data_IF_942058932991
#
_entry.id   IF_942058932991
#
_cell.length_a   1.000
_cell.length_b   1.000
_cell.length_c   1.000
_cell.angle_alpha   90.00
_cell.angle_beta   90.00
_cell.angle_gamma   90.00
#
_symmetry.space_group_name_H-M   'P 1'
#
loop_
_entity.id
_entity.type
_entity.pdbx_description
1 polymer ?
#
# COMPACT_ATOMS: atom_id res chain seq x y z
N UNK A 1 2.74 -15.16 22.13
CA UNK A 1 1.67 -15.43 20.64
C UNK A 1 1.93 -14.78 19.65
N UNK A 2 2.27 -15.37 18.90
CA UNK A 2 2.87 -14.45 17.19
C UNK A 2 1.83 -13.40 17.16
N UNK A 3 2.12 -12.40 16.71
CA UNK A 3 1.84 -11.04 16.18
C UNK A 3 0.62 -11.60 15.24
N UNK A 4 -0.32 -11.13 15.16
CA UNK A 4 -1.43 -11.30 13.91
C UNK A 4 -1.64 -9.96 13.38
N UNK A 5 -1.86 -9.84 12.13
CA UNK A 5 -2.37 -8.77 11.29
C UNK A 5 -4.06 -8.27 12.11
N UNK A 6 -4.42 -7.24 11.98
CA UNK A 6 -5.54 -6.65 12.98
C UNK A 6 -6.09 -5.98 11.75
N UNK A 7 -7.52 -6.35 11.17
CA UNK A 7 -8.16 -5.44 10.74
C UNK A 7 -8.71 -4.28 11.68
N UNK A 8 -8.67 -2.92 11.25
CA UNK A 8 -9.49 -2.05 12.36
C UNK A 8 -10.62 -1.78 11.72
N UNK A 9 -11.45 -1.83 12.60
CA UNK A 9 -13.34 -1.45 12.52
C UNK A 9 -12.79 -0.19 12.11
N UNK A 10 -14.35 0.39 12.01
CA UNK A 10 -14.28 2.06 11.22
C UNK A 10 -14.54 2.53 12.32
N UNK A 11 -15.16 2.07 13.44
CA UNK A 11 -15.45 3.14 14.73
C UNK A 11 -13.76 2.99 15.83
N UNK A 12 -13.02 2.37 15.29
CA UNK A 12 -11.91 2.32 16.44
C UNK A 12 -10.15 3.48 15.60
N UNK A 13 -11.45 4.25 15.18
CA UNK A 13 -10.16 5.49 15.28
C UNK A 13 -10.38 6.34 15.62
N UNK A 14 -9.23 6.53 16.44
CA UNK A 14 -9.20 8.07 16.91
C UNK A 14 -8.05 9.23 16.43
N UNK A 15 -8.08 10.57 16.53
CA UNK A 15 -7.31 11.63 16.18
C UNK A 15 -5.66 11.04 16.88
N UNK A 16 -4.77 11.09 15.70
CA UNK A 16 -3.61 10.80 15.97
C UNK A 16 -2.90 12.00 16.52
N UNK A 17 -1.17 11.62 17.22
CA UNK A 17 -0.71 12.84 17.60
C UNK A 17 0.24 13.37 17.27
N UNK A 18 -0.26 13.31 15.34
CA UNK A 18 0.90 14.08 14.53
C UNK A 18 -0.14 15.14 13.99
N UNK A 19 -1.50 14.99 13.62
CA UNK A 19 -2.69 15.55 12.85
C UNK A 19 -3.50 16.52 13.49
N UNK A 20 -3.58 17.65 12.72
CA UNK A 20 -4.97 18.22 13.62
C UNK A 20 -6.15 17.25 13.35
N UNK A 21 -7.29 18.14 13.96
CA UNK A 21 -8.31 17.54 14.44
C UNK A 21 -9.14 16.23 13.49
N UNK A 22 -8.73 15.97 11.84
CA UNK A 22 -8.72 15.38 10.67
C UNK A 22 -8.59 13.86 10.66
N UNK A 23 -6.90 13.83 11.06
CA UNK A 23 -7.15 12.76 10.97
C UNK A 23 -6.87 11.36 11.92
N UNK A 24 -8.20 10.60 11.35
CA UNK A 24 -8.29 9.01 12.65
C UNK A 24 -7.27 7.96 12.58
N UNK A 25 -6.54 7.76 14.22
CA UNK A 25 -5.89 6.72 13.89
C UNK A 25 -6.72 5.13 14.29
N UNK A 26 -6.35 4.05 14.32
CA UNK A 26 -6.34 3.12 14.88
C UNK A 26 -6.53 3.30 16.37
N UNK A 27 -7.38 2.37 17.16
CA UNK A 27 -6.93 2.43 18.69
C UNK A 27 -5.73 1.78 19.05
N UNK A 28 -4.77 2.06 19.74
CA UNK A 28 -3.13 1.79 19.97
C UNK A 28 -3.47 0.49 19.63
N UNK A 29 -4.02 -0.45 20.21
CA UNK A 29 -3.46 -1.94 20.01
C UNK A 29 -3.37 -2.52 18.59
N UNK A 30 -4.23 -2.21 17.64
CA UNK A 30 -3.69 -2.13 16.34
C UNK A 30 -2.86 -1.44 15.11
N UNK A 31 -2.68 0.04 15.87
CA UNK A 31 -2.03 0.61 15.71
C UNK A 31 0.35 -0.08 15.78
N UNK A 32 0.08 -0.25 17.10
CA UNK A 32 1.11 -0.68 17.32
C UNK A 32 1.36 -2.08 17.00
N UNK A 33 0.36 -2.88 17.18
CA UNK A 33 0.35 -4.28 16.86
C UNK A 33 1.10 -4.28 14.91
N UNK A 34 0.29 -4.03 14.51
CA UNK A 34 0.42 -4.15 12.90
C UNK A 34 1.94 -3.33 12.86
N UNK A 35 1.97 -1.64 13.32
CA UNK A 35 3.94 -1.70 12.96
C UNK A 35 4.21 -2.85 13.32
N UNK A 36 4.42 -3.22 14.61
CA UNK A 36 5.31 -4.15 15.06
C UNK A 36 5.33 -5.73 13.97
N UNK A 37 4.19 -5.93 12.98
CA UNK A 37 4.28 -6.38 11.94
C UNK A 37 5.18 -6.12 11.15
N UNK A 38 5.22 -5.00 10.40
CA UNK A 38 5.91 -4.15 9.32
C UNK A 38 6.69 -4.46 9.59
N UNK A 39 7.50 -3.66 11.19
CA UNK A 39 8.96 -3.70 11.46
C UNK A 39 9.46 -4.96 11.48
N UNK A 40 8.72 -6.32 11.63
CA UNK A 40 9.55 -7.24 11.94
C UNK A 40 9.25 -7.84 10.99
N UNK A 41 8.80 -7.45 9.96
CA UNK A 41 8.92 -8.50 8.10
C UNK A 41 9.65 -7.82 7.82
N UNK A 42 9.71 -6.59 7.59
CA UNK A 42 10.84 -5.71 6.77
C UNK A 42 12.35 -6.17 7.52
N UNK A 43 12.69 -5.99 8.43
CA UNK A 43 13.67 -6.69 9.01
C UNK A 43 13.97 -8.01 8.59
N UNK A 44 13.23 -8.99 8.21
CA UNK A 44 13.41 -10.16 8.10
C UNK A 44 13.51 -10.15 6.71
N UNK A 45 13.62 -9.09 5.64
CA UNK A 45 14.08 -9.26 4.00
C UNK A 45 15.13 -7.94 4.53
N UNK A 46 15.69 -8.31 5.24
CA UNK A 46 17.22 -7.43 5.70
C UNK A 46 16.99 -6.03 4.99
N UNK A 47 16.20 -5.32 5.42
CA UNK A 47 15.88 -3.70 5.61
C UNK A 47 16.95 -2.99 6.50
N UNK A 48 16.84 -1.83 6.26
CA UNK A 48 17.44 -1.28 8.06
C UNK A 48 16.47 -0.45 8.41
N UNK A 49 16.60 -0.15 10.03
CA UNK A 49 15.56 0.45 10.42
C UNK A 49 15.04 1.90 9.71
N UNK A 50 16.45 2.62 9.20
CA UNK A 50 16.01 3.96 8.51
C UNK A 50 15.21 3.90 7.46
N UNK A 51 15.15 2.59 6.73
CA UNK A 51 14.53 2.54 5.57
C UNK A 51 12.99 1.98 5.77
N UNK A 52 12.66 1.14 6.72
CA UNK A 52 11.97 0.63 7.33
C UNK A 52 10.99 1.81 7.94
N UNK A 53 11.21 2.77 8.94
CA UNK A 53 11.14 3.58 9.07
C UNK A 53 10.48 4.79 8.59
N UNK A 54 11.58 4.99 7.44
CA UNK A 54 11.29 6.42 5.89
C UNK A 54 9.66 5.42 5.46
N UNK A 55 9.80 3.86 4.80
CA UNK A 55 8.56 3.87 4.35
C UNK A 55 7.47 3.82 4.84
N UNK A 56 7.30 3.34 6.71
CA UNK A 56 6.53 3.49 7.49
C UNK A 56 5.85 4.82 7.49
N UNK A 57 6.63 5.88 7.89
CA UNK A 57 6.26 7.00 7.96
C UNK A 57 5.11 8.11 6.70
N UNK A 58 5.37 7.16 5.51
CA UNK A 58 4.27 7.28 4.36
C UNK A 58 3.30 5.88 4.46
N UNK A 59 3.60 4.81 4.76
CA UNK A 59 1.96 4.05 4.61
C UNK A 59 1.66 4.32 5.92
N UNK A 60 1.95 4.68 6.56
CA UNK A 60 0.86 5.18 8.13
C UNK A 60 -0.17 6.22 7.83
N UNK A 61 0.30 7.30 7.04
CA UNK A 61 -0.43 7.77 6.24
C UNK A 61 -1.31 7.69 5.44
N UNK A 62 -0.96 6.81 4.39
CA UNK A 62 -1.89 6.42 3.25
C UNK A 62 -2.97 5.29 3.21
N UNK A 63 -2.57 4.34 4.06
CA UNK A 63 -3.45 3.04 5.23
C UNK A 63 -4.16 3.55 6.20
N UNK A 64 -4.35 4.88 6.91
CA UNK A 64 -5.11 5.17 7.91
C UNK A 64 -4.54 4.24 9.10
N UNK A 65 -2.98 4.30 9.45
CA UNK A 65 -2.34 3.53 10.56
C UNK A 65 -2.16 2.47 9.99
N UNK A 66 -1.72 1.71 9.38
CA UNK A 66 -0.81 0.14 8.77
C UNK A 66 -2.44 -0.98 8.61
N UNK A 67 -3.48 -0.08 8.01
CA UNK A 67 -4.55 -1.05 7.79
C UNK A 67 -4.45 -1.77 6.50
N UNK A 68 -4.10 -3.07 6.34
CA UNK A 68 -4.10 -3.81 4.93
C UNK A 68 -5.14 -3.97 4.08
N UNK A 69 -6.58 -3.58 4.47
CA UNK A 69 -8.03 -3.36 4.42
C UNK A 69 -8.46 -2.13 4.15
N UNK A 70 -7.64 -1.33 4.38
CA UNK A 70 -8.34 0.06 3.53
C UNK A 70 -8.59 0.15 2.38
N UNK A 71 -9.64 1.45 1.95
CA UNK A 71 -10.11 2.17 0.41
C UNK A 71 -9.81 3.22 0.90
N UNK A 72 -9.17 3.93 0.14
CA UNK A 72 -9.94 5.62 -0.36
C UNK A 72 -11.14 5.57 -0.14
N UNK A 73 -11.19 6.54 0.79
CA UNK A 73 -12.97 7.51 0.69
C UNK A 73 -13.76 6.61 1.97
N UNK A 74 -13.06 6.13 2.75
CA UNK A 74 -13.76 5.09 3.69
C UNK A 74 -15.03 3.90 3.45
N UNK A 75 -14.62 3.55 1.96
CA UNK A 75 -15.77 2.64 1.52
C UNK A 75 -15.12 1.05 2.22
N UNK A 76 -15.66 1.16 3.32
CA UNK A 76 -15.44 -0.16 4.25
C UNK A 76 -16.59 -1.28 4.46
N UNK A 77 -16.67 -2.66 4.67
CA UNK A 77 -14.83 -3.23 4.00
C UNK A 77 -15.83 -3.69 2.84
N UNK A 78 -14.62 -3.73 1.99
CA UNK A 78 -14.68 -4.03 0.70
C UNK A 78 -15.20 -5.67 1.21
N UNK A 79 -16.18 -6.44 0.62
CA UNK A 79 -16.20 -7.59 0.81
C UNK A 79 -15.21 -8.97 0.48
N UNK A 80 -15.17 -9.61 1.54
CA UNK A 80 -13.99 -10.09 1.88
C UNK A 80 -14.67 -11.78 0.90
N UNK A 81 -13.86 -11.97 -0.40
CA UNK A 81 -14.38 -12.78 -1.37
C UNK A 81 -13.39 -14.40 -1.38
N UNK A 82 -13.67 -14.73 -2.44
CA UNK A 82 -12.89 -15.89 -2.22
C UNK A 82 -11.22 -15.20 -2.55
N UNK A 83 -10.05 -15.78 -1.99
CA UNK A 83 -8.45 -15.60 -2.39
C UNK A 83 -8.49 -15.44 -4.04
N UNK A 84 -8.04 -15.34 -4.48
CA UNK A 84 -7.38 -14.82 -5.66
C UNK A 84 -8.51 -14.46 -7.08
N UNK A 85 -9.90 -14.15 -6.95
CA UNK A 85 -10.83 -13.72 -7.71
C UNK A 85 -11.55 -12.75 -7.46
N UNK A 86 -10.53 -11.75 -7.35
CA UNK A 86 -11.30 -10.52 -7.46
C UNK A 86 -11.13 -9.81 -8.57
N UNK A 87 -12.28 -8.67 -8.76
CA UNK A 87 -12.77 -8.26 -10.07
C UNK A 87 -11.72 -6.90 -9.86
N UNK A 88 -10.46 -6.74 -10.67
CA UNK A 88 -9.35 -5.98 -10.59
C UNK A 88 -10.10 -4.29 -11.23
N UNK A 89 -10.72 -4.37 -11.79
CA UNK A 89 -11.74 -3.23 -11.92
C UNK A 89 -12.78 -2.33 -10.91
N UNK A 90 -13.00 -3.32 -9.95
CA UNK A 90 -13.82 -2.71 -8.67
C UNK A 90 -13.68 -1.50 -8.22
N UNK A 91 -12.08 -1.12 -7.58
CA UNK A 91 -11.42 -0.38 -7.28
C UNK A 91 -10.78 0.33 -7.65
N UNK A 92 -10.90 1.08 -8.87
CA UNK A 92 -9.69 2.13 -9.26
C UNK A 92 -9.25 2.66 -8.19
N UNK A 93 -9.63 3.10 -7.45
CA UNK A 93 -8.68 4.16 -6.18
C UNK A 93 -7.93 3.39 -5.32
N UNK A 94 -7.39 4.23 -4.54
CA UNK A 94 -6.13 3.78 -3.73
C UNK A 94 -6.81 2.68 -2.68
N UNK A 95 -5.72 1.48 -2.34
CA UNK A 95 -6.43 0.51 -1.59
C UNK A 95 -4.80 0.43 -0.89
N UNK A 96 -4.69 0.13 0.36
CA UNK A 96 -4.30 -0.50 1.17
C UNK A 96 -2.98 -0.11 1.95
N UNK A 97 -1.24 -0.66 2.08
CA UNK A 97 -0.45 -0.36 2.71
C UNK A 97 0.05 1.00 2.15
N UNK A 98 0.16 1.12 0.78
CA UNK A 98 0.78 1.33 -0.18
C UNK A 98 0.15 2.19 -1.17
N UNK A 99 -1.99 2.38 -1.04
CA UNK A 99 -2.94 2.76 -1.80
C UNK A 99 -2.62 2.68 -3.26
N UNK A 100 -2.13 1.73 -3.47
CA UNK A 100 -2.25 0.83 -4.64
C UNK A 100 -3.66 1.53 -5.48
N UNK A 101 -3.38 2.11 -6.75
CA UNK A 101 -4.35 3.25 -7.52
C UNK A 101 -4.34 2.58 -8.94
N UNK A 102 -5.46 2.68 -9.73
CA UNK A 102 -5.54 1.89 -10.93
C UNK A 102 -5.01 3.49 -11.53
N UNK A 103 -4.20 3.34 -12.71
CA UNK A 103 -2.99 4.49 -13.61
C UNK A 103 -4.08 5.62 -13.54
N UNK A 104 -5.75 5.13 -13.76
CA UNK A 104 -6.67 5.88 -14.35
C UNK A 104 -7.38 6.54 -13.24
N UNK A 105 -7.47 6.15 -12.22
CA UNK A 105 -7.92 5.81 -10.99
C UNK A 105 -8.59 6.90 -10.07
N UNK A 106 -7.92 8.07 -10.14
CA UNK A 106 -8.24 9.31 -9.61
C UNK A 106 -9.31 9.51 -9.69
N UNK A 107 -9.71 10.41 -7.87
CA UNK A 107 -10.55 10.87 -8.20
C UNK A 107 -11.12 12.24 -8.80
N UNK A 108 -12.30 12.44 -9.68
CA UNK A 108 -13.52 12.03 -9.87
C UNK A 108 -14.08 10.88 -10.69
N UNK A 109 -13.12 11.28 -11.72
CA UNK A 109 -13.48 10.03 -12.82
C UNK A 109 -13.75 8.94 -12.60
N UNK A 110 -13.04 8.09 -11.54
CA UNK A 110 -13.52 6.40 -11.65
C UNK A 110 -13.54 5.54 -12.83
N UNK A 111 -13.65 6.21 -13.63
CA UNK A 111 -13.13 5.41 -15.06
C UNK A 111 -11.80 5.03 -15.14
N UNK A 112 -12.00 3.35 -15.19
CA UNK A 112 -10.56 2.74 -15.30
C UNK A 112 -10.83 1.70 -16.42
N UNK A 113 -9.86 1.59 -17.35
CA UNK A 113 -9.93 0.76 -18.37
C UNK A 113 -8.61 -0.52 -17.94
N UNK A 114 -7.79 -0.14 -16.92
CA UNK A 114 -6.64 -0.64 -16.31
C UNK A 114 -7.11 -1.09 -14.92
N UNK A 115 -6.32 -2.25 -14.68
CA UNK A 115 -6.45 -3.15 -13.41
C UNK A 115 -6.26 -2.07 -12.25
N UNK A 116 -6.58 -2.35 -10.95
CA UNK A 116 -5.71 -2.00 -9.75
C UNK A 116 -4.97 -2.99 -9.78
N UNK A 117 -3.81 -2.64 -9.43
CA UNK A 117 -2.43 -3.67 -8.77
C UNK A 117 -2.22 -4.47 -8.05
N UNK A 118 -2.83 -3.89 -6.62
CA UNK A 118 -3.32 -5.03 -5.49
C UNK A 118 -3.91 -6.12 -5.68
N UNK A 119 -5.43 -5.78 -6.58
CA UNK A 119 -6.00 -6.79 -6.61
C UNK A 119 -5.51 -7.72 -8.07
N UNK A 120 -5.12 -6.97 -8.88
CA UNK A 120 -4.27 -8.09 -9.69
C UNK A 120 -3.13 -8.69 -9.49
N UNK A 121 -2.52 -7.83 -8.40
CA UNK A 121 -0.95 -9.28 -7.47
C UNK A 121 -1.91 -10.03 -7.21
N UNK A 122 -3.02 -9.89 -6.18
CA UNK A 122 -3.76 -10.64 -5.52
C UNK A 122 -4.79 -11.87 -6.19
N UNK A 123 -5.07 -11.83 -7.60
CA UNK A 123 -5.22 -12.83 -8.33
C UNK A 123 -3.68 -13.52 -8.73
N UNK A 124 -2.92 -13.19 -9.32
CA UNK A 124 -1.91 -13.59 -9.70
C UNK A 124 -1.34 -14.63 -8.55
N UNK A 125 -1.31 -13.82 -7.54
CA UNK A 125 -0.48 -15.07 -6.64
C UNK A 125 -1.70 -15.64 -5.23
N UNK A 126 -2.71 -15.99 -6.31
CA UNK A 126 -3.85 -16.47 -5.62
C UNK A 126 -3.75 -16.82 -3.85
N UNK A 127 -3.97 -14.92 -3.46
CA UNK A 127 -4.17 -14.34 -1.97
C UNK A 127 -4.85 -13.76 -1.59
N UNK A 128 -5.74 -13.42 -0.47
CA UNK A 128 -6.65 -12.31 -0.14
C UNK A 128 -5.54 -11.05 -0.21
N UNK A 129 -6.16 -9.98 -1.49
CA UNK A 129 -5.89 -8.29 -1.15
C UNK A 129 -5.39 -7.76 0.23
N UNK A 130 -6.11 -7.94 1.08
CA UNK A 130 -6.22 -7.28 2.18
C UNK A 130 -5.03 -8.44 3.19
N UNK A 131 -4.59 -9.09 3.05
CA UNK A 131 -3.03 -9.78 3.67
C UNK A 131 -1.81 -8.61 3.66
N UNK A 132 -1.83 -8.35 5.14
CA UNK A 132 -0.45 -7.62 5.38
C UNK A 132 0.64 -7.91 5.15
N UNK A 133 0.50 -9.18 5.29
CA UNK A 133 1.95 -9.90 4.89
C UNK A 133 2.63 -9.66 3.59
N UNK A 134 1.37 -10.49 2.61
CA UNK A 134 1.64 -10.58 1.28
C UNK A 134 1.77 -8.94 0.60
N UNK A 135 1.32 -7.79 1.41
CA UNK A 135 1.38 -6.57 0.83
C UNK A 135 3.21 -6.07 0.93
N UNK A 136 3.13 -6.66 2.21
CA UNK A 136 4.32 -6.47 2.76
C UNK A 136 5.71 -7.21 1.54
N UNK A 137 5.43 -8.26 0.64
CA UNK A 137 6.22 -9.05 0.47
C UNK A 137 5.68 -8.24 -0.85
N UNK A 138 5.14 -7.71 -1.40
CA UNK A 138 4.52 -7.23 -2.74
C UNK A 138 5.71 -5.90 -2.76
N UNK A 139 5.66 -4.98 -1.31
CA UNK A 139 6.30 -3.51 -1.29
C UNK A 139 7.97 -4.22 -1.36
N UNK A 140 8.20 -5.40 -1.22
CA UNK A 140 9.77 -5.82 -0.97
C UNK A 140 10.42 -5.97 -2.17
N UNK A 141 8.96 -6.09 -3.40
CA UNK A 141 9.28 -6.54 -4.49
C UNK A 141 9.30 -5.34 -5.47
N UNK A 142 9.04 -4.41 -4.75
CA UNK A 142 8.34 -3.29 -6.10
C UNK A 142 9.01 -2.75 -7.04
N UNK A 143 10.81 -3.25 -7.39
CA UNK A 143 11.28 -3.37 -8.64
C UNK A 143 11.33 -4.34 -9.43
N UNK A 144 10.78 -5.38 -8.86
CA UNK A 144 10.48 -6.79 -9.91
C UNK A 144 9.21 -6.56 -10.67
N UNK A 145 9.56 -6.88 -11.76
CA UNK A 145 8.36 -7.18 -12.86
C UNK A 145 7.06 -7.93 -12.59
N UNK A 146 7.34 -9.44 -11.93
CA UNK A 146 6.72 -9.92 -11.66
C UNK A 146 5.18 -9.49 -10.36
N UNK A 147 5.89 -8.42 -10.07
CA UNK A 147 5.03 -8.20 -8.63
C UNK A 147 4.39 -6.52 -9.50
N UNK A 148 4.95 -5.65 -10.04
CA UNK A 148 4.70 -4.72 -10.81
C UNK A 148 4.11 -4.66 -12.39
N UNK A 149 4.20 -5.33 -12.88
CA UNK A 149 3.70 -5.58 -14.28
C UNK A 149 2.30 -6.28 -14.16
N UNK A 150 1.29 -5.71 -15.03
CA UNK A 150 0.12 -6.00 -15.70
C UNK A 150 -0.32 -5.83 -16.74
N UNK A 151 -1.31 -6.52 -17.29
CA UNK A 151 -1.84 -5.93 -18.35
C UNK A 151 -2.42 -4.92 -18.41
N UNK A 152 -2.48 -3.77 -18.76
CA UNK A 152 -3.25 -2.73 -18.87
C UNK A 152 -3.79 -2.63 -20.29
N UNK A 153 -5.37 -2.49 -20.42
CA UNK A 153 -6.28 -2.38 -21.49
C UNK A 153 -6.15 -0.82 -22.38
N UNK A 154 -5.69 -0.26 -21.55
CA UNK A 154 -5.25 1.29 -22.61
C UNK A 154 -4.29 1.58 -23.02
N UNK A 155 -3.16 0.60 -23.14
CA UNK A 155 -2.44 0.88 -23.52
C UNK A 155 -2.17 -0.74 -24.91
N UNK A 156 -3.01 -1.66 -24.18
CA UNK A 156 -3.23 -2.95 -24.99
C UNK A 156 -1.47 -3.90 -24.79
N UNK A 157 -0.84 -3.32 -23.50
CA UNK A 157 0.31 -4.94 -23.53
C UNK A 157 0.39 -4.80 -21.85
N UNK A 158 1.30 -5.65 -21.62
CA UNK A 158 2.09 -5.51 -20.39
C UNK A 158 2.84 -4.38 -19.95
N UNK A 159 2.71 -3.37 -18.68
CA UNK A 159 3.19 -2.40 -18.16
C UNK A 159 3.27 -2.17 -17.15
N UNK A 160 4.20 -1.32 -16.17
CA UNK A 160 4.59 -1.31 -14.85
C UNK A 160 3.28 -0.83 -14.57
N UNK A 161 2.49 -0.90 -13.40
CA UNK A 161 1.11 -0.14 -13.47
C UNK A 161 1.95 0.36 -11.81
N UNK A 162 2.85 -0.12 -10.96
CA UNK A 162 3.26 0.69 -9.34
C UNK A 162 4.74 0.00 -9.65
N UNK A 163 5.11 0.95 -8.28
CA UNK A 163 6.42 0.59 -7.93
C UNK A 163 7.63 1.45 -7.99
N UNK A 164 8.92 1.34 -7.68
CA UNK A 164 9.66 2.05 -7.49
C UNK A 164 10.42 2.57 -9.02
N UNK A 165 9.97 4.25 -9.16
CA UNK A 165 10.23 5.00 -10.55
C UNK A 165 11.61 5.70 -10.00
N UNK A 166 12.87 5.09 -10.51
CA UNK A 166 13.83 6.13 -10.40
C UNK A 166 13.65 7.19 -11.89
N UNK A 167 13.79 8.14 -11.00
CA UNK A 167 14.48 9.28 -12.19
C UNK A 167 12.51 10.26 -12.07
N UNK A 168 11.42 10.11 -11.61
CA UNK A 168 10.62 11.03 -11.92
C UNK A 168 9.77 12.03 -11.51
N UNK A 169 11.43 12.24 -10.09
CA UNK A 169 11.49 13.42 -9.49
C UNK A 169 13.13 14.14 -8.94
N UNK A 170 13.28 14.75 -9.82
CA UNK A 170 15.00 15.19 -10.27
C UNK A 170 15.90 15.47 -8.23
N UNK A 171 14.62 15.86 -7.19
CA UNK A 171 14.90 16.59 -6.03
C UNK A 171 14.80 15.31 -4.92
N UNK A 172 14.57 14.39 -5.35
CA UNK A 172 14.59 13.21 -4.12
C UNK A 172 15.65 12.16 -4.86
N UNK A 173 16.60 12.08 -5.56
CA UNK A 173 17.84 11.18 -6.06
C UNK A 173 18.38 10.63 -4.71
N UNK A 174 18.23 11.01 -3.94
CA UNK A 174 18.91 10.79 -2.11
C UNK A 174 19.64 9.06 -2.57
N UNK A 175 18.79 8.49 -3.31
CA UNK A 175 19.04 6.52 -3.70
C UNK A 175 18.99 6.67 -4.80
N UNK A 176 19.83 5.71 -5.24
CA UNK A 176 20.35 5.12 -6.96
C UNK A 176 19.22 4.08 -7.66
N UNK A 177 18.94 3.11 -6.50
CA UNK A 177 17.98 1.96 -6.72
C UNK A 177 16.74 2.32 -5.57
N UNK A 178 15.94 1.20 -5.46
CA UNK A 178 15.18 0.08 -4.67
C UNK A 178 15.79 -0.60 -3.54
N UNK A 179 17.09 -1.28 -3.89
CA UNK A 179 17.83 -2.08 -3.12
C UNK A 179 18.83 -1.07 -2.25
N UNK A 180 19.16 0.07 -3.13
CA UNK A 180 20.15 1.27 -2.32
C UNK A 180 19.24 1.64 -1.16
N UNK A 181 17.67 1.81 -1.76
CA UNK A 181 16.73 2.14 -0.18
C UNK A 181 16.50 1.25 0.55
N UNK A 182 16.54 -0.24 0.44
CA UNK A 182 16.18 -0.80 1.27
C UNK A 182 17.32 -1.21 2.41
N UNK A 183 18.55 -0.88 2.20
CA UNK A 183 19.97 -0.94 2.50
C UNK A 183 20.42 0.16 3.11
N UNK A 184 19.76 1.68 2.81
CA UNK A 184 20.11 2.89 3.10
C UNK A 184 19.93 3.24 5.11
N UNK A 185 21.06 3.82 5.53
CA UNK A 185 21.15 4.60 6.67
C UNK A 185 21.41 6.01 6.78
N UNK A 186 20.70 6.47 5.90
CA UNK A 186 20.04 8.01 5.98
C UNK A 186 19.19 8.05 6.53
N UNK A 187 19.48 9.63 7.03
CA UNK A 187 17.89 10.14 8.35
C UNK A 187 16.39 9.00 7.51
N UNK A 188 15.74 8.40 8.49
CA UNK A 188 14.47 8.15 8.09
C UNK A 188 13.39 9.33 7.54
N UNK A 189 13.75 10.37 7.55
CA UNK A 189 12.55 11.77 7.17
C UNK A 189 13.29 11.87 5.61
N UNK A 190 14.56 11.71 5.43
CA UNK A 190 14.67 11.60 3.50
C UNK A 190 14.31 10.17 3.10
N UNK A 191 14.27 9.49 3.87
CA UNK A 191 13.83 7.82 3.39
C UNK A 191 12.32 8.45 3.22
N UNK A 192 11.55 8.55 4.03
CA UNK A 192 10.32 9.28 3.78
C UNK A 192 10.52 9.75 2.55
N UNK A 193 10.75 10.91 1.92
CA UNK A 193 10.81 11.72 0.90
C UNK A 193 11.21 10.80 -0.46
N UNK A 194 11.87 10.02 0.07
CA UNK A 194 12.28 9.08 -1.13
C UNK A 194 11.36 7.81 -1.70
N UNK A 195 10.77 7.69 -0.61
CA UNK A 195 9.88 6.65 -0.78
C UNK A 195 8.53 7.31 -1.22
N UNK A 196 7.97 8.23 -1.01
CA UNK A 196 6.80 9.00 -1.65
C UNK A 196 6.79 9.42 -2.75
N UNK A 197 7.75 10.18 -3.04
CA UNK A 197 8.07 10.49 -4.62
C UNK A 197 8.11 9.09 -5.70
N UNK A 198 9.22 7.76 -5.12
CA UNK A 198 9.62 7.07 -5.81
C UNK A 198 8.50 5.74 -6.05
N UNK A 199 8.04 5.53 -5.07
CA UNK A 199 6.84 4.60 -4.89
C UNK A 199 5.44 5.11 -4.92
N UNK A 200 5.06 6.28 -4.29
CA UNK A 200 3.95 6.61 -4.43
C UNK A 200 3.73 7.58 -5.69
N UNK A 201 4.55 8.07 -5.86
CA UNK A 201 4.61 9.11 -7.40
C UNK A 201 4.29 10.35 -6.92
N UNK A 202 4.61 11.07 -5.45
CA UNK A 202 3.75 12.39 -5.66
C UNK A 202 4.93 12.89 -6.02
N UNK A 203 5.19 14.34 -6.23
CA UNK A 203 6.30 14.89 -6.98
C UNK A 203 6.12 16.55 -5.76
N UNK A 204 7.81 16.21 -5.93
CA UNK A 204 8.31 17.10 -4.34
C UNK A 204 7.95 18.66 -4.27
N UNK A 205 6.83 19.01 -5.63
CA UNK A 205 6.36 20.33 -5.57
C UNK A 205 4.84 20.27 -5.32
N UNK A 206 4.16 19.21 -5.04
CA UNK A 206 2.97 19.04 -5.00
C UNK A 206 2.20 19.74 -4.00
N UNK A 207 2.98 19.90 -2.98
CA UNK A 207 2.23 20.99 -1.89
C UNK A 207 3.71 22.00 -1.27
N UNK A 208 2.64 23.44 -1.73
CA UNK A 208 3.74 25.06 -1.93
C UNK A 208 3.73 25.35 -0.26
N UNK A 209 3.85 24.60 0.73
CA UNK A 209 3.75 24.60 2.06
C UNK A 209 4.71 23.18 2.22
N UNK A 210 4.88 22.34 1.64
CA UNK A 210 5.90 20.83 2.12
C UNK A 210 5.04 20.62 2.91
N UNK A 211 3.68 20.34 3.24
CA UNK A 211 2.83 20.18 4.75
C UNK A 211 3.04 18.64 4.14
N UNK A 212 2.19 17.67 3.62
CA UNK A 212 2.39 16.19 3.37
C UNK A 212 4.23 15.54 3.81
N UNK A 213 5.13 16.34 2.65
CA UNK A 213 6.27 15.69 3.30
C UNK A 213 6.83 15.89 4.64
N UNK A 214 6.23 16.78 5.52
CA UNK A 214 6.65 17.09 7.12
C UNK A 214 6.16 16.29 7.61
N UNK A 215 4.90 15.82 7.45
CA UNK A 215 3.81 14.76 8.29
C UNK A 215 4.72 13.42 8.16
N UNK A 216 4.74 13.27 6.86
CA UNK A 216 5.54 11.92 6.72
C UNK A 216 6.67 11.90 7.28
N UNK A 217 7.33 12.95 7.13
CA UNK A 217 8.96 12.81 7.93
C UNK A 217 8.91 12.87 9.44
N UNK A 218 7.93 14.03 9.81
CA UNK A 218 7.42 13.33 11.18
C UNK A 218 7.17 12.30 11.71
N UNK A 219 6.30 11.09 11.16
CA UNK A 219 6.02 10.14 11.46
C UNK A 219 7.22 8.82 11.04
N UNK A 220 8.00 8.83 10.07
CA UNK A 220 9.36 8.24 9.94
C UNK A 220 10.36 8.45 11.20
N UNK A 221 10.70 9.74 11.82
CA UNK A 221 11.04 10.00 12.96
C UNK A 221 10.82 9.28 14.23
N UNK A 222 9.19 9.18 14.27
CA UNK A 222 8.45 8.82 15.40
C UNK A 222 8.64 7.00 15.54
N UNK A 223 8.23 6.44 14.33
CA UNK A 223 8.91 4.87 14.20
C UNK A 223 10.27 4.56 14.29
N UNK A 224 11.41 5.63 13.89
CA UNK A 224 12.35 4.97 14.24
C UNK A 224 13.19 5.18 15.29
N UNK A 225 12.45 6.08 16.63
CA UNK A 225 12.76 6.28 17.72
C UNK A 225 12.14 5.52 18.60
N UNK A 226 10.34 4.88 17.79
CA UNK A 226 9.60 3.64 18.40
C UNK A 226 10.64 2.55 18.62
N UNK A 227 11.24 2.05 17.62
CA UNK A 227 12.08 0.78 17.43
C UNK A 227 14.02 0.52 17.61
N UNK A 228 14.14 2.40 17.59
CA UNK A 228 15.30 2.33 17.99
C UNK A 228 16.10 1.13 19.13
N UNK A 229 17.28 0.74 19.05
CA UNK A 229 17.52 -0.18 20.28
C UNK A 229 16.82 -1.34 20.54
N UNK A 230 15.80 -1.86 20.06
CA UNK A 230 14.95 -2.94 20.39
C UNK A 230 15.47 -3.57 19.12
N UNK A 231 14.55 -5.03 19.70
CA UNK A 231 14.65 -6.44 18.75
C UNK A 231 13.24 -6.62 18.48
N UNK A 232 13.10 -6.91 17.03
CA UNK A 232 11.71 -7.50 16.04
C UNK A 232 11.13 -8.71 16.73
N UNK A 233 10.16 -8.80 16.63
CA UNK A 233 9.80 -10.32 17.07
C UNK A 233 10.24 -11.30 15.89
N UNK A 234 11.05 -11.78 16.17
CA UNK A 234 11.53 -12.78 15.13
C UNK A 234 10.33 -14.12 14.57
N UNK A 235 9.15 -14.21 15.00
CA UNK A 235 8.24 -15.19 15.21
C UNK A 235 6.96 -14.62 14.24
N UNK A 236 7.28 -13.74 13.81
CA UNK A 236 6.03 -12.58 12.83
C UNK A 236 6.10 -13.96 11.60
N UNK A 237 5.19 -14.16 10.96
CA UNK A 237 5.28 -15.18 9.99
C UNK A 237 5.48 -13.88 8.38
N UNK A 238 6.17 -14.38 7.86
CA UNK A 238 6.37 -13.77 6.95
C UNK A 238 6.75 -14.69 5.17
N UNK A 239 6.25 -14.11 4.03
CA UNK A 239 5.99 -14.79 2.98
C UNK A 239 7.76 -14.86 2.72
N UNK A 240 8.11 -16.14 2.48
CA UNK A 240 9.69 -16.47 2.15
C UNK A 240 9.83 -15.11 0.57
N UNK A 241 10.91 -14.61 0.83
CA UNK A 241 11.46 -13.52 -0.30
C UNK A 241 11.31 -14.36 -1.41
N UNK A 242 11.72 -15.91 -1.55
CA UNK A 242 11.49 -16.30 -2.82
C UNK A 242 9.89 -16.64 -3.43
N UNK A 243 9.25 -16.24 -2.86
CA UNK A 243 7.75 -16.70 -3.11
C UNK A 243 7.27 -17.26 -4.32
N UNK A 244 6.77 -18.09 -4.74
CA UNK A 244 6.89 -18.26 -6.14
C UNK A 244 5.17 -17.66 -6.37
N UNK A 245 5.35 -17.39 -7.62
CA UNK A 245 3.88 -16.66 -8.15
C UNK A 245 3.36 -18.26 -8.26
N UNK A 246 2.02 -17.92 -7.50
CA UNK A 246 1.29 -19.10 -7.79
C UNK A 246 1.34 -19.67 -9.00
N UNK A 247 0.72 -20.89 -9.72
CA UNK A 247 0.33 -20.71 -11.37
C UNK A 247 -0.55 -19.80 -11.63
N UNK A 248 -0.13 -18.84 -12.21
CA UNK A 248 -1.47 -17.71 -12.79
C UNK A 248 -2.42 -18.29 -12.88
N UNK A 249 -3.53 -17.83 -12.76
CA UNK A 249 -4.84 -17.90 -13.53
C UNK A 249 -4.61 -18.11 -14.82
N UNK A 250 -4.92 -19.53 -15.36
CA UNK A 250 -4.98 -19.98 -16.51
C UNK A 250 -5.49 -18.99 -17.34
N UNK A 251 -5.61 -18.36 -18.79
CA UNK A 251 -5.67 -17.34 -19.42
C UNK A 251 -7.37 -16.99 -19.28
N UNK A 252 -7.57 -15.96 -18.60
CA UNK A 252 -8.98 -15.49 -18.02
C UNK A 252 -9.74 -15.76 -18.69
N UNK A 253 -11.12 -16.04 -18.85
CA UNK A 253 -11.75 -16.35 -19.34
C UNK A 253 -11.90 -14.67 -20.60
N UNK A 254 -12.03 -14.67 -21.59
CA UNK A 254 -11.88 -14.17 -22.22
C UNK A 254 -13.27 -13.40 -22.15
N UNK A 255 -13.10 -11.79 -22.03
CA UNK A 255 -14.01 -10.87 -21.50
C UNK A 255 -15.43 -11.29 -21.95
N UNK A 256 -16.25 -12.17 -21.44
CA UNK A 256 -17.75 -12.67 -21.70
C UNK A 256 -18.40 -11.56 -21.74
N UNK A 257 -19.44 -10.91 -22.64
CA UNK A 257 -20.08 -9.66 -22.17
C UNK A 257 -21.21 -10.41 -21.65
N UNK A 258 -20.70 -10.24 -20.13
CA UNK A 258 -21.34 -9.98 -18.67
C UNK A 258 -22.21 -8.93 -18.78
N UNK A 259 -23.65 -8.90 -19.23
CA UNK A 259 -24.50 -7.82 -19.47
C UNK A 259 -25.60 -8.31 -17.88
N UNK A 260 -24.39 -7.94 -16.80
CA UNK A 260 -24.91 -8.24 -15.14
C UNK A 260 -25.40 -7.09 -15.13
N UNK A 261 -26.42 -6.96 -15.39
CA UNK A 261 -27.38 -5.78 -14.10
C UNK A 261 -26.58 -5.84 -13.33
N UNK A 262 -26.52 -4.56 -12.50
CA UNK A 262 -26.36 -4.17 -10.90
C UNK A 262 -27.69 -3.96 -10.13
N UNK A 263 -27.81 -4.94 -8.83
CA UNK A 263 -29.04 -4.95 -7.88
C UNK A 263 -29.05 -3.78 -8.10
N UNK A 264 -30.63 -3.12 -8.51
CA UNK A 264 -31.36 -1.99 -7.72
C UNK A 264 -30.65 -1.16 -6.72
N UNK A 265 -30.57 -1.96 -5.67
CA UNK A 265 -30.26 -1.36 -4.36
C UNK A 265 -28.76 -0.76 -4.22
N UNK A 266 -28.13 -0.90 -5.43
CA UNK A 266 -26.66 -0.23 -4.81
C UNK A 266 -26.61 1.50 -5.58
N UNK A 267 -27.98 1.71 -6.38
CA UNK A 267 -28.12 3.07 -6.59
C UNK A 267 -28.42 3.89 -5.69
N UNK A 268 -29.13 3.82 -4.92
CA UNK A 268 -29.67 4.80 -3.80
C UNK A 268 -29.14 4.94 -2.33
N UNK A 269 -27.71 5.81 -2.54
CA UNK A 269 -27.80 6.67 -0.92
C UNK A 269 -26.79 8.02 -1.59
N UNK A 270 -27.69 8.69 -2.46
CA UNK A 270 -27.33 10.31 -2.10
C UNK A 270 -27.43 10.67 -0.60
N UNK A 271 -25.74 11.19 0.14
CA UNK A 271 -25.43 11.78 1.73
C UNK A 271 -26.12 13.16 0.88
N UNK A 272 -26.98 14.02 1.67
CA UNK A 272 -27.35 15.17 1.50
C UNK A 272 -26.02 15.96 2.29
N UNK A 273 -25.59 17.31 2.20
CA UNK A 273 -24.18 17.73 2.51
C UNK A 273 -24.02 18.04 3.83
#
# INVERSE_FOLDING_TARGET
MALEWKSVPSNSYTTGPFRDNYTLYPAQEYYYNNANIIWATFTQYGWTLNAIAGAMGVMDYESGGFNPGIGEMGGWPLPTGTTGNWNVYSHPSGLSLAQWTAPNGYYPTYDTTDPNPLLAMANKFNVDWYDGAFQCLAINHCNDPEYTNFYAPSVGAVTTLWGWRQGSHSDYHIVSSWDAYRTSTLAPEELAKAYLACVEGVPGGFEPDGSDYRWRQQQARFWYDTFYGKTPDPDVPVYPDDYPPGPGPGPGPTPGTNTGRMPLWMMIRRWPF
#
